data_IF_106904051759
#
_entry.id   IF_106904051759
#
_cell.length_a   1.000
_cell.length_b   1.000
_cell.length_c   1.000
_cell.angle_alpha   90.00
_cell.angle_beta   90.00
_cell.angle_gamma   90.00
#
_symmetry.space_group_name_H-M   'P 1'
#
loop_
_entity.id
_entity.type
_entity.pdbx_description
1 polymer ?
#
# COMPACT_ATOMS: atom_id res chain seq x y z
N UNK A 1 -2.27 18.06 -0.27
CA UNK A 1 -2.32 19.08 1.31
C UNK A 1 -1.31 18.91 1.60
N UNK A 2 -0.53 19.66 2.25
CA UNK A 2 0.34 19.20 3.23
C UNK A 2 0.12 19.17 4.77
N UNK A 3 0.47 17.82 5.63
CA UNK A 3 -0.11 17.69 6.68
C UNK A 3 0.50 17.97 7.83
N UNK A 4 0.19 18.81 8.74
CA UNK A 4 1.02 19.07 9.78
C UNK A 4 1.55 18.17 11.09
N UNK A 5 2.20 17.29 10.69
CA UNK A 5 2.37 16.13 11.27
C UNK A 5 4.08 16.66 12.49
N UNK A 6 4.28 15.73 12.78
CA UNK A 6 5.38 15.97 14.43
C UNK A 6 6.38 15.35 13.31
N UNK A 7 7.69 15.64 13.87
CA UNK A 7 8.90 15.21 13.48
C UNK A 7 9.12 13.86 14.07
N UNK A 8 8.58 13.42 14.86
CA UNK A 8 8.76 11.90 15.34
C UNK A 8 7.62 11.27 14.56
N UNK A 9 6.81 11.42 13.85
CA UNK A 9 5.66 10.93 13.10
C UNK A 9 6.61 10.57 11.60
N UNK A 10 7.40 11.58 11.14
CA UNK A 10 7.74 11.55 9.89
C UNK A 10 8.85 10.56 9.66
N UNK A 11 9.76 10.87 10.88
CA UNK A 11 10.41 9.99 10.86
C UNK A 11 10.71 8.68 11.12
N UNK A 12 9.52 8.30 11.77
CA UNK A 12 9.36 7.21 11.95
C UNK A 12 8.61 6.07 10.77
N UNK A 13 7.76 6.84 10.10
CA UNK A 13 7.23 6.61 8.59
C UNK A 13 8.57 6.04 8.02
N UNK A 14 9.43 7.24 7.58
CA UNK A 14 10.87 7.60 6.86
C UNK A 14 11.87 6.08 7.46
N UNK A 15 11.91 5.90 8.69
CA UNK A 15 12.42 4.62 8.92
C UNK A 15 11.73 3.27 8.90
N UNK A 16 10.55 2.89 9.38
CA UNK A 16 9.54 2.01 9.16
C UNK A 16 9.23 1.65 8.31
N UNK A 17 8.65 2.28 7.12
CA UNK A 17 8.11 1.97 5.69
C UNK A 17 9.20 2.13 4.97
N UNK A 18 10.46 3.16 4.78
CA UNK A 18 11.17 3.00 3.43
C UNK A 18 12.28 2.23 3.27
N UNK A 19 12.84 2.81 4.88
CA UNK A 19 14.30 2.28 5.58
C UNK A 19 13.96 0.83 5.88
N UNK A 20 13.05 0.32 6.96
CA UNK A 20 13.33 -1.06 7.44
C UNK A 20 12.55 -2.25 6.59
N UNK A 21 11.60 -1.59 5.87
CA UNK A 21 10.49 -2.28 5.03
C UNK A 21 9.52 -3.51 6.35
N UNK A 22 9.46 -2.70 7.44
CA UNK A 22 9.02 -3.13 8.54
C UNK A 22 7.44 -4.44 8.18
N UNK A 23 6.49 -3.85 7.13
CA UNK A 23 5.63 -4.46 6.80
C UNK A 23 5.96 -6.05 6.02
N UNK A 24 6.42 -5.72 5.07
CA UNK A 24 6.46 -7.11 3.86
C UNK A 24 7.78 -7.59 4.62
N UNK A 25 8.16 -7.73 5.58
CA UNK A 25 9.05 -8.41 6.48
C UNK A 25 8.19 -9.09 7.10
N UNK A 26 7.20 -8.59 7.60
CA UNK A 26 6.22 -9.29 9.23
C UNK A 26 6.85 -8.57 10.42
N UNK A 27 7.92 -7.53 10.25
CA UNK A 27 7.87 -6.84 11.87
C UNK A 27 7.64 -5.83 11.99
N UNK A 28 6.89 -5.34 11.49
CA UNK A 28 5.88 -4.09 11.85
C UNK A 28 4.80 -4.46 12.92
N UNK A 29 5.30 -3.68 13.85
CA UNK A 29 4.61 -3.92 15.31
C UNK A 29 3.48 -2.62 15.70
N UNK A 30 2.08 -2.82 16.33
CA UNK A 30 0.86 -1.99 15.91
C UNK A 30 0.31 -2.00 17.68
N UNK A 31 0.50 -0.88 18.88
CA UNK A 31 -0.39 -1.27 20.21
C UNK A 31 0.38 -2.56 20.24
N UNK A 32 1.59 -2.61 20.77
CA UNK A 32 2.22 -3.95 21.04
C UNK A 32 2.09 -5.26 20.46
N UNK A 33 1.24 -5.30 19.52
CA UNK A 33 0.76 -6.51 18.56
C UNK A 33 1.70 -6.52 16.81
N UNK A 34 2.13 -7.45 16.89
CA UNK A 34 2.65 -7.86 15.42
C UNK A 34 1.77 -7.81 14.46
N UNK A 35 1.85 -6.77 13.43
CA UNK A 35 1.04 -6.60 11.93
C UNK A 35 1.10 -7.89 11.17
N UNK A 36 0.31 -9.02 10.85
CA UNK A 36 0.17 -10.00 10.38
C UNK A 36 -0.87 -10.36 8.85
N UNK A 37 -0.17 -9.99 8.60
CA UNK A 37 -1.47 -9.51 6.93
C UNK A 37 -1.92 -10.65 5.99
N UNK A 38 -1.00 -12.41 6.97
CA UNK A 38 -1.39 -13.60 6.71
C UNK A 38 -3.03 -13.69 7.59
N UNK A 39 -3.90 -12.62 8.21
CA UNK A 39 -4.70 -12.88 8.90
C UNK A 39 -5.83 -12.36 8.34
N UNK A 40 -5.47 -11.51 6.77
CA UNK A 40 -6.95 -11.27 5.95
C UNK A 40 -7.10 -12.68 4.90
N UNK A 41 -8.69 -12.71 5.11
CA UNK A 41 -9.35 -14.19 4.71
C UNK A 41 -10.37 -13.59 4.09
N UNK A 42 -11.70 -12.69 4.59
CA UNK A 42 -12.63 -12.92 4.25
C UNK A 42 -12.86 -11.76 3.85
N UNK A 43 -12.19 -10.78 3.03
CA UNK A 43 -12.24 -9.76 1.91
C UNK A 43 -11.66 -9.94 1.13
N UNK A 44 -11.91 -9.11 -0.09
CA UNK A 44 -11.49 -8.59 -1.18
C UNK A 44 -10.68 -7.77 -1.60
N UNK A 45 -9.57 -7.99 -2.21
CA UNK A 45 -8.07 -7.27 -2.30
C UNK A 45 -8.40 -6.49 -3.70
N UNK A 46 -8.35 -4.95 -3.82
CA UNK A 46 -8.12 -4.26 -4.77
C UNK A 46 -6.99 -3.46 -5.03
N UNK A 47 -6.12 -3.77 -5.50
CA UNK A 47 -5.02 -2.57 -5.90
C UNK A 47 -5.45 -1.63 -7.39
N UNK A 48 -5.12 -0.69 -6.87
CA UNK A 48 -5.15 0.38 -8.12
C UNK A 48 -4.21 1.49 -8.12
N UNK A 49 -3.32 1.19 -9.61
CA UNK A 49 -1.89 2.55 -10.22
C UNK A 49 -2.71 3.02 -11.47
N UNK A 50 -1.30 4.14 -11.13
CA UNK A 50 -2.06 5.26 -12.31
C UNK A 50 -0.43 4.83 -13.29
N UNK A 51 -0.45 4.06 -14.72
CA UNK A 51 0.11 3.98 -15.62
C UNK A 51 1.96 5.07 -16.00
N UNK A 52 1.54 6.13 -15.21
CA UNK A 52 2.71 7.27 -15.48
C UNK A 52 2.80 7.74 -14.09
N UNK A 53 2.25 7.28 -12.62
CA UNK A 53 2.75 7.44 -11.50
C UNK A 53 4.35 7.33 -11.60
N UNK A 54 4.95 8.50 -11.15
CA UNK A 54 6.48 8.68 -10.76
C UNK A 54 6.36 8.59 -9.21
N UNK A 55 5.88 8.41 -8.39
CA UNK A 55 5.71 8.89 -6.87
C UNK A 55 5.78 7.49 -6.09
N UNK A 56 4.82 6.68 -6.73
CA UNK A 56 5.03 5.24 -6.14
C UNK A 56 4.98 4.29 -7.35
N UNK A 57 5.25 4.29 -8.61
CA UNK A 57 5.31 3.48 -9.54
C UNK A 57 4.33 2.32 -9.64
N UNK A 58 4.46 1.56 -11.05
CA UNK A 58 4.12 0.51 -11.25
C UNK A 58 4.21 -0.38 -10.33
N UNK A 59 3.62 -1.85 -9.76
CA UNK A 59 4.05 -2.70 -8.80
C UNK A 59 3.83 -2.46 -7.37
N UNK A 60 4.02 -0.93 -6.99
CA UNK A 60 3.98 -1.29 -5.33
C UNK A 60 2.98 -1.42 -4.96
N UNK A 61 1.58 -1.18 -5.80
CA UNK A 61 0.56 -1.58 -4.60
C UNK A 61 0.23 -3.48 -4.96
N UNK A 62 0.61 -3.62 -6.09
CA UNK A 62 0.20 -4.96 -6.84
C UNK A 62 1.18 -5.81 -5.92
N UNK A 63 2.18 -5.49 -5.05
CA UNK A 63 3.11 -6.10 -4.01
C UNK A 63 1.79 -6.62 -2.63
N UNK A 64 0.60 -5.60 -2.27
CA UNK A 64 0.39 -6.17 -1.36
C UNK A 64 -0.52 -7.99 -1.52
N UNK A 65 -0.52 -8.10 -3.15
CA UNK A 65 -1.28 -9.59 -3.03
C UNK A 65 -0.11 -10.84 -2.83
N UNK A 66 1.22 -10.28 -2.75
CA UNK A 66 2.44 -11.19 -2.28
C UNK A 66 2.20 -11.10 -0.78
N UNK A 67 1.84 -10.28 -0.24
CA UNK A 67 1.78 -10.55 1.18
C UNK A 67 0.29 -10.62 2.19
N UNK A 68 -0.68 -10.52 1.58
CA UNK A 68 -1.87 -11.34 1.63
C UNK A 68 -2.18 -12.94 1.05
N UNK A 69 -1.56 -13.73 1.51
CA UNK A 69 -1.53 -14.85 0.42
C UNK A 69 -2.90 -15.69 0.93
N UNK A 70 -3.68 -15.51 2.43
CA UNK A 70 -4.87 -16.34 2.25
C UNK A 70 -6.40 -15.38 1.84
N UNK A 71 -6.10 -14.66 1.24
CA UNK A 71 -7.19 -13.91 0.25
C UNK A 71 -7.10 -15.21 -1.66
N UNK A 72 -8.26 -15.68 -1.32
CA UNK A 72 -9.26 -16.45 -2.55
C UNK A 72 -8.35 -15.54 -4.10
N UNK A 73 -7.91 -16.10 -5.13
CA UNK A 73 -7.75 -15.77 -5.96
C UNK A 73 -8.68 -14.88 -6.82
N UNK A 74 -9.27 -15.51 -6.89
CA UNK A 74 -10.72 -14.92 -7.50
C UNK A 74 -11.63 -12.95 -6.52
N UNK A 75 -11.09 -13.46 -5.74
CA UNK A 75 -11.07 -12.22 -4.80
C UNK A 75 -10.43 -11.29 -4.53
N UNK A 76 -9.13 -11.42 -5.53
CA UNK A 76 -8.08 -10.27 -6.13
C UNK A 76 -8.50 -9.58 -7.35
N UNK A 77 -8.22 -8.75 -7.38
CA UNK A 77 -7.98 -7.80 -8.29
C UNK A 77 -7.21 -6.91 -8.81
N UNK A 78 -6.39 -6.40 -9.77
CA UNK A 78 -5.23 -5.17 -9.94
C UNK A 78 -5.71 -4.66 -11.06
N UNK A 79 -5.48 -3.34 -11.31
CA UNK A 79 -5.85 -2.19 -12.21
C UNK A 79 -4.98 -1.38 -12.20
N UNK A 80 -4.23 -1.37 -13.63
CA UNK A 80 -3.52 -0.51 -14.23
C UNK A 80 -4.20 0.92 -14.67
N UNK A 81 -4.69 1.85 -14.64
CA UNK A 81 -5.09 2.91 -15.00
C UNK A 81 -4.38 3.34 -16.21
N UNK A 82 -4.73 3.51 -17.76
CA UNK A 82 -3.85 3.70 -18.27
C UNK A 82 -3.75 5.77 -18.51
N UNK A 83 -2.96 6.25 -18.90
CA UNK A 83 -2.90 7.45 -19.39
C UNK A 83 -2.31 8.20 -18.06
N UNK A 84 -2.59 8.34 -17.22
CA UNK A 84 -3.05 8.90 -15.38
C UNK A 84 -1.05 8.79 -14.73
N UNK A 85 -0.95 9.89 -14.11
CA UNK A 85 0.03 9.82 -13.26
C UNK A 85 -0.44 9.83 -11.73
N UNK A 86 0.32 9.90 -10.60
CA UNK A 86 0.07 9.43 -9.14
C UNK A 86 -1.62 10.13 -8.86
N UNK A 87 -1.46 11.50 -9.34
CA UNK A 87 -3.16 11.69 -8.73
C UNK A 87 -4.07 11.57 -9.62
N UNK A 88 -3.74 11.70 -10.83
CA UNK A 88 -4.91 11.47 -11.46
C UNK A 88 -5.38 10.01 -11.39
N UNK A 89 -5.14 9.07 -10.57
CA UNK A 89 -5.98 7.92 -9.95
C UNK A 89 -6.49 8.00 -9.28
N UNK A 90 -6.66 9.20 -8.15
CA UNK A 90 -7.59 10.38 -7.66
C UNK A 90 -8.65 11.21 -7.94
N UNK A 91 -8.24 11.36 -9.07
CA UNK A 91 -9.61 12.36 -10.07
C UNK A 91 -10.01 12.12 -10.64
N UNK A 92 -11.04 12.74 -10.85
CA UNK A 92 -12.29 12.48 -11.91
C UNK A 92 -13.43 13.51 -12.02
N UNK A 93 -13.66 13.67 -12.66
CA UNK A 93 -14.85 14.75 -13.08
C UNK A 93 -16.31 14.76 -13.09
N UNK A 94 -16.98 13.20 -11.91
CA UNK A 94 -18.42 12.90 -11.85
C UNK A 94 -17.54 11.91 -11.64
#
# INVERSE_FOLDING_TARGET
>A
AVMDLTAEFYLQTVETVFVTHALPKGELMHHGKRVDTTKIRNVALLTVEGEKDDISGVGQTHAAHRICPNIPAEMRAHYVQPGVGHYGVFNGSR
#
